data_IF_635698990465
#
_entry.id   IF_635698990465
#
_cell.length_a   1.000
_cell.length_b   1.000
_cell.length_c   1.000
_cell.angle_alpha   90.00
_cell.angle_beta   90.00
_cell.angle_gamma   90.00
#
_symmetry.space_group_name_H-M   'P 1'
#
loop_
_entity.id
_entity.type
_entity.pdbx_description
1 polymer ?
#
# COMPACT_ATOMS: atom_id res chain seq x y z
N UNK A 1 -5.61 -19.57 12.94
CA UNK A 1 -5.47 -18.64 12.45
C UNK A 1 -4.66 -18.29 11.42
N UNK A 2 -3.94 -19.26 10.31
CA UNK A 2 -3.14 -19.30 9.46
C UNK A 2 -3.05 -17.75 8.05
N UNK A 3 -2.97 -16.30 8.68
CA UNK A 3 -3.25 -15.78 7.76
C UNK A 3 -2.10 -14.67 7.87
N UNK A 4 -1.30 -15.26 6.80
CA UNK A 4 -0.59 -13.81 6.24
C UNK A 4 1.26 -14.05 6.75
N UNK A 5 1.34 -14.30 7.59
CA UNK A 5 3.02 -14.84 7.83
C UNK A 5 3.45 -13.23 6.67
N UNK A 6 3.53 -14.64 5.75
CA UNK A 6 3.95 -14.07 3.79
C UNK A 6 3.76 -12.60 3.55
N UNK A 7 2.69 -12.12 3.86
CA UNK A 7 2.24 -10.73 3.75
C UNK A 7 2.86 -10.01 4.89
N UNK A 8 2.60 -10.29 6.24
CA UNK A 8 3.70 -9.32 6.88
C UNK A 8 4.55 -9.60 6.42
N UNK A 9 5.62 -10.26 6.19
CA UNK A 9 7.15 -10.24 5.84
C UNK A 9 7.43 -9.81 5.12
N UNK A 10 6.56 -9.54 3.72
CA UNK A 10 6.56 -8.60 2.41
C UNK A 10 6.52 -7.50 2.33
N UNK A 11 5.08 -6.70 3.63
CA UNK A 11 4.86 -5.43 3.21
C UNK A 11 6.10 -5.06 4.31
N UNK A 12 6.75 -5.93 5.02
CA UNK A 12 7.83 -4.93 6.04
C UNK A 12 9.62 -4.83 4.86
N UNK A 13 9.16 -5.86 4.43
CA UNK A 13 10.63 -5.50 3.65
C UNK A 13 10.53 -4.31 2.66
N UNK A 14 8.88 -4.16 1.71
CA UNK A 14 8.67 -2.77 1.00
C UNK A 14 8.69 -1.90 1.63
N UNK A 15 8.00 -1.48 2.97
CA UNK A 15 8.15 -0.24 3.70
C UNK A 15 9.49 0.29 4.14
N UNK A 16 10.30 -1.14 4.64
CA UNK A 16 11.33 -0.59 5.20
C UNK A 16 12.50 -0.04 3.68
N UNK A 17 12.29 -0.84 2.63
CA UNK A 17 12.78 -0.67 1.19
C UNK A 17 12.52 1.11 0.87
N UNK A 18 11.32 1.40 0.91
CA UNK A 18 10.58 2.31 1.05
C UNK A 18 10.91 3.98 2.03
N UNK A 19 11.26 3.42 3.07
CA UNK A 19 11.99 4.28 4.35
C UNK A 19 13.47 4.50 4.19
N UNK A 20 14.32 3.49 3.38
CA UNK A 20 15.42 3.97 2.52
C UNK A 20 15.63 4.96 1.42
N UNK A 21 14.87 4.55 0.51
CA UNK A 21 14.52 5.17 -0.79
C UNK A 21 14.16 6.92 -0.30
N UNK A 22 13.40 6.91 0.85
CA UNK A 22 13.13 8.66 1.33
C UNK A 22 13.82 9.15 1.97
N UNK A 23 14.82 8.12 2.92
CA UNK A 23 15.82 8.94 4.04
C UNK A 23 14.82 9.06 5.30
N UNK A 24 13.99 8.15 5.37
CA UNK A 24 13.37 8.78 6.34
C UNK A 24 13.01 7.15 7.43
N UNK A 25 14.21 6.59 7.25
CA UNK A 25 14.68 5.04 7.66
C UNK A 25 14.55 5.43 9.48
N UNK A 26 13.98 4.56 10.79
CA UNK A 26 14.14 4.76 11.78
C UNK A 26 13.32 5.58 12.60
N UNK A 27 12.92 6.71 11.87
CA UNK A 27 11.97 8.15 11.84
C UNK A 27 10.46 7.51 12.08
N UNK A 28 10.21 6.69 11.60
CA UNK A 28 8.83 5.66 11.19
C UNK A 28 8.47 5.01 11.88
N UNK A 29 7.29 4.70 13.12
CA UNK A 29 6.90 3.14 13.31
C UNK A 29 5.93 2.98 12.35
N UNK A 30 5.78 1.54 11.86
CA UNK A 30 4.70 0.82 11.20
C UNK A 30 3.65 0.15 12.17
N UNK A 31 2.33 0.57 12.26
CA UNK A 31 1.11 -0.52 13.09
C UNK A 31 0.59 -1.31 11.82
N UNK A 32 0.16 -2.46 12.22
CA UNK A 32 -0.81 -3.17 11.72
C UNK A 32 -2.29 -2.88 12.00
N UNK A 33 -2.88 -1.94 10.97
CA UNK A 33 -4.20 -1.57 11.71
C UNK A 33 -5.85 -2.24 10.64
N UNK A 34 -6.98 -2.56 11.52
CA UNK A 34 -7.80 -2.36 10.68
C UNK A 34 -8.11 -1.62 10.03
N UNK A 35 -8.71 -1.68 8.42
CA UNK A 35 -9.34 -0.57 7.58
C UNK A 35 -10.61 0.48 8.14
N UNK A 36 -10.91 -0.16 9.31
CA UNK A 36 -12.16 0.86 10.02
C UNK A 36 -11.55 1.72 11.37
N UNK A 37 -9.98 1.82 10.88
CA UNK A 37 -9.45 2.56 12.67
C UNK A 37 -8.52 3.53 11.63
N UNK A 38 -7.98 3.53 10.55
CA UNK A 38 -7.43 4.56 9.68
C UNK A 38 -8.48 4.53 8.20
N UNK A 39 -9.36 5.71 8.01
CA UNK A 39 -9.56 5.91 6.58
C UNK A 39 -8.62 6.03 5.66
N UNK A 40 -7.09 6.32 5.52
CA UNK A 40 -6.70 6.18 4.72
C UNK A 40 -6.17 4.93 4.00
N UNK A 41 -6.20 3.51 4.88
CA UNK A 41 -6.15 2.48 4.96
C UNK A 41 -6.82 1.92 3.92
N UNK A 42 -8.29 2.63 3.51
CA UNK A 42 -9.03 2.36 2.13
C UNK A 42 -8.70 2.93 0.86
N UNK A 43 -7.39 4.08 0.46
CA UNK A 43 -7.16 4.45 -0.63
C UNK A 43 -6.67 3.12 -1.46
N UNK A 44 -5.94 2.09 -0.71
CA UNK A 44 -5.51 1.45 -1.79
C UNK A 44 -6.87 0.38 -2.99
N UNK A 45 -7.60 0.18 -2.09
CA UNK A 45 -8.74 -0.80 -2.52
C UNK A 45 -9.94 0.45 -3.65
N UNK A 46 -9.67 1.60 -3.00
CA UNK A 46 -10.21 2.70 -4.05
C UNK A 46 -9.87 2.53 -5.15
N UNK A 47 -8.41 3.01 -5.27
CA UNK A 47 -7.52 2.60 -6.39
C UNK A 47 -7.59 1.38 -7.59
N UNK A 48 -7.69 0.13 -6.30
CA UNK A 48 -7.63 -1.18 -6.81
C UNK A 48 -9.13 -1.24 -8.09
N UNK A 49 -9.61 -0.56 -7.08
CA UNK A 49 -11.37 -0.62 -7.88
C UNK A 49 -11.74 0.58 -8.80
N UNK A 50 -11.37 1.38 -8.67
CA UNK A 50 -10.99 2.43 -10.09
C UNK A 50 -10.16 1.64 -11.63
N UNK A 51 -9.10 1.26 -11.10
CA UNK A 51 -8.49 0.66 -11.82
C UNK A 51 -9.52 -0.57 -12.72
N UNK A 52 -9.98 -1.36 -11.27
CA UNK A 52 -10.90 -2.71 -12.38
C UNK A 52 -12.14 -2.25 -13.04
N UNK A 53 -12.70 -0.57 -12.84
CA UNK A 53 -14.02 -0.71 -13.41
C UNK A 53 -13.24 0.22 -14.71
N UNK A 54 -12.16 0.17 -15.21
CA UNK A 54 -11.81 0.38 -16.44
C UNK A 54 -12.02 2.55 -16.61
N UNK A 55 -11.79 2.75 -18.07
CA UNK A 55 -11.98 4.05 -18.82
C UNK A 55 -11.65 4.90 -17.58
N UNK A 56 -12.27 5.79 -17.58
CA UNK A 56 -12.04 7.21 -17.01
C UNK A 56 -11.09 6.75 -15.89
N UNK A 57 -11.70 6.08 -14.64
CA UNK A 57 -11.69 5.91 -13.49
C UNK A 57 -10.36 5.25 -13.76
N UNK A 58 -9.92 4.43 -14.58
CA UNK A 58 -8.49 3.94 -14.33
C UNK A 58 -7.47 4.69 -14.67
N UNK A 59 -7.97 6.29 -16.29
CA UNK A 59 -6.90 6.90 -16.42
C UNK A 59 -6.49 7.69 -15.13
N UNK A 60 -7.85 7.96 -13.95
CA UNK A 60 -7.58 9.25 -13.01
C UNK A 60 -6.54 8.57 -12.01
N UNK A 61 -6.34 6.94 -11.97
CA UNK A 61 -5.60 6.44 -11.42
C UNK A 61 -4.45 6.03 -11.90
N UNK A 62 -3.89 5.62 -12.47
CA UNK A 62 -2.73 5.34 -13.28
C UNK A 62 -1.61 5.25 -12.79
N UNK A 63 -1.37 6.97 -12.17
CA UNK A 63 -0.02 7.57 -11.92
C UNK A 63 -0.13 6.74 -10.40
N UNK A 64 -1.21 6.13 -9.65
CA UNK A 64 -1.13 5.85 -8.06
C UNK A 64 -0.95 4.04 -8.26
N UNK A 65 -1.36 3.70 -9.36
CA UNK A 65 -0.65 1.69 -9.93
C UNK A 65 0.49 1.61 -10.54
N UNK A 66 1.45 2.45 -10.22
CA UNK A 66 2.75 2.41 -11.11
C UNK A 66 4.00 1.70 -10.08
N UNK A 67 3.71 1.66 -8.86
CA UNK A 67 4.88 0.85 -8.09
C UNK A 67 4.95 -0.80 -8.04
N UNK A 68 5.32 -0.78 -9.36
CA UNK A 68 5.67 -2.40 -9.55
C UNK A 68 7.00 -2.51 -9.25
N UNK A 69 7.58 -2.03 -8.83
CA UNK A 69 8.99 -2.36 -8.33
C UNK A 69 9.66 -2.69 -6.98
N UNK A 70 8.80 -3.03 -6.31
CA UNK A 70 9.26 -3.36 -4.54
C UNK A 70 9.60 -4.48 -4.51
#
# INVERSE_FOLDING_TARGET
MEREESTYHRDGRTLNAATHRFGCHGLLRWDLLAPKEDPMLWVPDAVAWCWMRGGQRRRSVQTFSQLRDL
#
